data_IF_028678549396
#
_entry.id   IF_028678549396
#
_cell.length_a   1.000
_cell.length_b   1.000
_cell.length_c   1.000
_cell.angle_alpha   90.00
_cell.angle_beta   90.00
_cell.angle_gamma   90.00
#
_symmetry.space_group_name_H-M   'P 1'
#
loop_
_entity.id
_entity.type
_entity.pdbx_description
1 polymer ?
#
# COMPACT_ATOMS: atom_id res chain seq x y z
N UNK A 1 9.17 -13.13 -1.27
CA UNK A 1 9.05 -11.72 -2.35
C UNK A 1 10.19 -12.51 -3.78
N UNK A 2 11.38 -12.39 -2.95
CA UNK A 2 12.43 -12.77 -3.94
C UNK A 2 11.96 -14.40 -5.32
N UNK A 3 11.93 -15.48 -4.08
CA UNK A 3 11.37 -16.03 -5.30
C UNK A 3 9.59 -15.99 -5.87
N UNK A 4 9.03 -15.21 -5.51
CA UNK A 4 7.88 -15.00 -6.13
C UNK A 4 8.35 -14.11 -7.30
N UNK A 5 9.02 -13.14 -7.36
CA UNK A 5 9.29 -12.16 -7.96
C UNK A 5 9.94 -13.29 -9.83
N UNK A 6 11.26 -14.26 -8.92
CA UNK A 6 11.52 -15.11 -10.02
C UNK A 6 10.63 -16.07 -10.73
N UNK A 7 10.11 -16.56 -9.88
CA UNK A 7 9.20 -17.30 -10.23
C UNK A 7 7.96 -16.86 -11.64
N UNK A 8 7.97 -15.45 -11.27
CA UNK A 8 6.63 -14.42 -12.27
C UNK A 8 7.67 -14.49 -13.46
N UNK A 9 9.02 -13.71 -13.47
CA UNK A 9 10.11 -13.90 -14.70
C UNK A 9 10.44 -15.27 -15.72
N UNK A 10 10.13 -16.06 -14.77
CA UNK A 10 10.35 -17.16 -14.98
C UNK A 10 8.97 -17.76 -16.19
N UNK A 11 8.09 -17.41 -16.00
CA UNK A 11 6.50 -17.69 -16.03
C UNK A 11 6.23 -16.61 -17.56
N UNK A 12 6.61 -15.20 -17.56
CA UNK A 12 6.55 -13.85 -18.28
C UNK A 12 7.30 -14.03 -19.83
N UNK A 13 8.80 -14.83 -19.58
CA UNK A 13 9.83 -15.18 -20.39
C UNK A 13 9.10 -15.88 -21.33
N UNK A 14 8.80 -17.19 -21.28
CA UNK A 14 8.20 -18.11 -22.05
C UNK A 14 6.49 -17.91 -22.76
N UNK A 15 6.11 -17.01 -22.44
CA UNK A 15 5.15 -16.80 -23.09
C UNK A 15 3.90 -18.14 -23.93
N UNK A 16 4.52 -18.33 -24.67
CA UNK A 16 3.95 -19.82 -25.66
C UNK A 16 3.18 -20.23 -24.49
N UNK A 17 3.31 -20.81 -23.57
CA UNK A 17 2.72 -21.51 -22.75
C UNK A 17 1.71 -21.47 -21.70
N UNK A 18 1.71 -19.83 -21.62
CA UNK A 18 0.26 -19.74 -20.68
C UNK A 18 -0.45 -18.82 -22.06
N UNK A 19 -1.40 -20.30 -22.44
CA UNK A 19 -3.00 -20.66 -23.19
C UNK A 19 -4.07 -20.08 -22.26
N UNK A 20 -3.59 -19.71 -20.74
CA UNK A 20 -4.61 -19.18 -19.60
C UNK A 20 -4.81 -17.80 -19.76
N UNK A 21 -6.15 -16.99 -20.56
CA UNK A 21 -6.04 -15.58 -20.60
C UNK A 21 -5.66 -14.44 -19.76
N UNK A 22 -5.60 -14.77 -18.51
CA UNK A 22 -5.56 -14.05 -17.25
C UNK A 22 -4.10 -14.44 -16.63
N UNK A 23 -3.39 -15.31 -17.10
CA UNK A 23 -2.03 -15.56 -16.79
C UNK A 23 -1.09 -14.40 -16.65
N UNK A 24 -0.95 -13.71 -18.05
CA UNK A 24 -0.08 -12.59 -18.05
C UNK A 24 -0.21 -11.58 -17.16
N UNK A 25 -1.84 -11.05 -17.22
CA UNK A 25 -2.28 -9.88 -16.46
C UNK A 25 -1.79 -10.05 -14.86
N UNK A 26 -1.80 -11.16 -14.42
CA UNK A 26 -1.69 -11.43 -12.70
C UNK A 26 -0.17 -11.14 -12.97
N UNK A 27 0.70 -11.85 -13.89
CA UNK A 27 2.17 -11.86 -13.99
C UNK A 27 2.41 -10.27 -13.24
N UNK A 28 1.99 -9.58 -14.17
CA UNK A 28 2.19 -8.52 -14.49
C UNK A 28 1.85 -7.35 -13.29
N UNK A 29 0.95 -7.92 -12.89
CA UNK A 29 -0.09 -7.12 -11.42
C UNK A 29 1.03 -8.22 -9.96
N UNK A 30 1.40 -9.27 -10.06
CA UNK A 30 2.23 -10.12 -9.33
C UNK A 30 3.59 -9.11 -8.98
N UNK A 31 4.26 -8.53 -10.73
CA UNK A 31 5.75 -8.52 -10.56
C UNK A 31 5.58 -6.65 -9.87
N UNK A 32 4.70 -5.93 -10.23
CA UNK A 32 4.47 -4.24 -9.44
C UNK A 32 4.43 -4.72 -8.31
N UNK A 33 3.53 -5.53 -8.00
CA UNK A 33 3.49 -5.70 -6.15
C UNK A 33 4.60 -6.13 -5.43
N UNK A 34 5.15 -6.87 -6.30
CA UNK A 34 6.80 -7.70 -5.63
C UNK A 34 7.90 -6.98 -5.50
N UNK A 35 7.74 -5.62 -6.64
CA UNK A 35 8.70 -4.83 -6.93
C UNK A 35 8.05 -3.54 -5.69
N UNK A 36 6.88 -2.79 -5.34
CA UNK A 36 6.59 -2.06 -4.32
C UNK A 36 6.89 -2.78 -3.04
N UNK A 37 6.67 -3.76 -2.69
CA UNK A 37 7.00 -4.48 -1.41
C UNK A 37 8.03 -4.53 -1.05
N UNK A 38 9.38 -4.00 -1.95
CA UNK A 38 10.76 -4.09 -1.83
C UNK A 38 11.56 -2.79 -1.81
N UNK A 39 10.27 -2.19 -2.09
CA UNK A 39 10.72 -0.27 -2.16
C UNK A 39 11.31 -0.14 -3.80
N UNK A 40 11.43 -0.65 -4.28
CA UNK A 40 11.39 -0.56 -5.95
C UNK A 40 10.98 0.16 -7.08
N UNK A 41 10.84 1.26 -6.65
CA UNK A 41 9.42 2.22 -7.28
C UNK A 41 9.58 2.66 -8.32
N UNK A 42 11.03 2.63 -9.20
CA UNK A 42 10.69 3.10 -10.39
C UNK A 42 10.41 1.66 -11.12
N UNK A 43 10.67 0.45 -10.70
CA UNK A 43 10.48 -1.05 -11.33
C UNK A 43 9.02 -1.10 -11.49
N UNK A 44 8.66 -0.73 -10.15
CA UNK A 44 7.52 -1.16 -9.55
C UNK A 44 6.04 -0.16 -10.88
N UNK A 45 6.34 1.05 -10.64
CA UNK A 45 6.06 1.78 -12.09
C UNK A 45 6.03 1.21 -13.60
N UNK A 46 7.02 0.87 -14.01
CA UNK A 46 7.73 -0.03 -15.33
C UNK A 46 6.52 -1.04 -15.39
N UNK A 47 6.54 -1.66 -14.54
CA UNK A 47 5.74 -3.04 -14.40
C UNK A 47 4.14 -3.03 -14.47
N UNK A 48 3.83 -1.71 -13.63
CA UNK A 48 2.46 -1.14 -13.76
C UNK A 48 2.09 -0.79 -15.24
N UNK A 49 2.31 0.57 -16.04
CA UNK A 49 2.47 0.83 -16.89
C UNK A 49 2.68 -0.57 -18.19
N UNK A 50 3.35 -1.13 -18.22
CA UNK A 50 3.27 -2.67 -18.77
C UNK A 50 1.91 -3.03 -18.34
N UNK A 51 1.70 -3.33 -17.28
CA UNK A 51 0.40 -4.31 -17.04
C UNK A 51 -0.96 -3.73 -16.90
N UNK A 52 -0.83 -2.52 -17.75
CA UNK A 52 -1.98 -1.75 -17.80
C UNK A 52 -1.84 -1.34 -19.44
N UNK A 53 -0.98 -1.37 -19.68
CA UNK A 53 -1.35 -1.12 -21.53
C UNK A 53 -1.59 -2.37 -21.87
N UNK A 54 -0.70 -3.76 -21.36
CA UNK A 54 -1.53 -4.95 -21.79
C UNK A 54 -2.67 -5.70 -21.79
N UNK A 55 -3.50 -4.80 -20.01
CA UNK A 55 -4.76 -4.61 -20.08
C UNK A 55 -5.50 -4.19 -21.33
N UNK A 56 -5.28 -3.37 -21.46
CA UNK A 56 -5.89 -1.99 -22.49
C UNK A 56 -5.73 -2.47 -24.13
N UNK A 57 -4.68 -3.23 -24.32
CA UNK A 57 -4.88 -4.28 -25.68
C UNK A 57 -5.60 -5.36 -25.87
N UNK A 58 -5.49 -6.13 -24.65
CA UNK A 58 -6.59 -7.08 -24.60
C UNK A 58 -8.29 -7.00 -24.15
N UNK A 59 -8.65 -5.31 -24.88
CA UNK A 59 -10.17 -5.08 -24.90
C UNK A 59 -10.78 -5.73 -23.76
N UNK A 60 -12.18 -6.01 -23.86
CA UNK A 60 -12.90 -6.67 -23.08
C UNK A 60 -12.38 -7.59 -22.29
N UNK A 61 -11.48 -8.73 -22.29
CA UNK A 61 -10.70 -9.73 -21.58
C UNK A 61 -9.74 -8.98 -20.36
N UNK A 62 -9.33 -7.82 -20.94
CA UNK A 62 -8.44 -7.19 -20.02
C UNK A 62 -9.12 -5.97 -18.76
N UNK A 63 -10.15 -5.63 -19.41
CA UNK A 63 -11.29 -5.03 -18.55
C UNK A 63 -10.77 -4.64 -17.12
N UNK A 64 -11.31 -6.00 -16.75
CA UNK A 64 -11.06 -6.26 -15.18
C UNK A 64 -10.07 -5.85 -14.35
N UNK A 65 -8.67 -5.66 -15.44
CA UNK A 65 -6.95 -5.65 -14.61
C UNK A 65 -6.95 -4.52 -14.54
N UNK A 66 -7.50 -3.57 -15.65
CA UNK A 66 -7.10 -1.95 -15.65
C UNK A 66 -7.26 -1.50 -13.95
N UNK A 67 -8.68 -1.36 -13.95
CA UNK A 67 -8.83 -1.30 -11.88
C UNK A 67 -7.89 -1.89 -11.19
N UNK A 68 -6.88 -2.63 -11.57
CA UNK A 68 -6.10 -3.85 -10.12
C UNK A 68 -4.52 -2.73 -10.67
N UNK A 69 -4.35 -2.74 -11.97
CA UNK A 69 -3.27 -2.10 -12.02
C UNK A 69 -3.55 -0.27 -11.58
N UNK A 70 -4.15 -0.06 -11.82
CA UNK A 70 -4.82 1.70 -11.46
C UNK A 70 -4.49 1.56 -9.56
N UNK A 71 -4.86 0.77 -8.68
CA UNK A 71 -4.84 0.40 -7.46
C UNK A 71 -3.42 0.42 -7.11
N UNK A 72 -2.53 -0.60 -7.97
CA UNK A 72 -1.16 -1.15 -7.69
C UNK A 72 -0.86 0.71 -7.58
N UNK A 73 -0.71 1.53 -9.00
CA UNK A 73 -0.47 2.60 -9.19
C UNK A 73 -0.86 3.66 -8.35
N UNK A 74 -1.64 4.15 -8.01
CA UNK A 74 -1.92 4.72 -6.60
C UNK A 74 -1.58 4.55 -5.19
N UNK A 75 -1.22 3.23 -5.05
CA UNK A 75 -0.34 2.69 -3.58
C UNK A 75 1.19 3.59 -4.30
N UNK A 76 1.84 3.44 -5.62
CA UNK A 76 2.92 3.69 -5.43
C UNK A 76 2.92 5.46 -5.62
N UNK A 77 2.02 6.06 -6.06
CA UNK A 77 2.05 7.36 -6.03
C UNK A 77 1.78 8.33 -4.53
N UNK A 78 1.00 7.52 -4.08
CA UNK A 78 1.08 7.67 -2.61
C UNK A 78 1.80 7.93 -1.58
N UNK A 79 2.84 6.89 -1.81
CA UNK A 79 4.32 6.74 -1.26
C UNK A 79 5.26 7.48 -1.78
N UNK A 80 5.43 8.48 -3.08
CA UNK A 80 6.40 9.35 -3.24
C UNK A 80 5.54 10.82 -3.33
N UNK A 81 4.52 10.60 -2.73
CA UNK A 81 3.96 11.92 -2.33
C UNK A 81 3.02 12.84 -3.22
N UNK A 82 2.51 11.95 -4.44
CA UNK A 82 1.45 12.38 -5.16
C UNK A 82 0.09 11.91 -4.73
N UNK A 83 -0.54 12.38 -3.61
CA UNK A 83 -1.64 12.24 -3.11
C UNK A 83 -2.72 12.59 -4.32
N UNK A 84 -2.53 14.32 -4.59
CA UNK A 84 -3.78 14.25 -5.32
C UNK A 84 -4.05 13.49 -6.48
N UNK A 85 -2.93 12.81 -7.47
CA UNK A 85 -3.26 12.09 -8.45
C UNK A 85 -3.59 11.06 -8.39
N UNK A 86 -2.90 9.87 -6.88
CA UNK A 86 -3.72 9.06 -6.35
C UNK A 86 -5.07 9.26 -6.23
N UNK A 87 -5.63 10.00 -5.50
CA UNK A 87 -6.81 10.54 -5.12
C UNK A 87 -7.73 10.93 -6.41
N UNK A 88 -7.90 11.10 -7.54
CA UNK A 88 -8.00 11.94 -8.51
C UNK A 88 -8.21 10.38 -9.47
N UNK A 89 -7.46 9.20 -9.80
CA UNK A 89 -7.46 8.18 -9.72
C UNK A 89 -7.87 6.91 -9.01
N UNK A 90 -8.08 7.26 -7.82
CA UNK A 90 -9.20 5.97 -6.83
C UNK A 90 -10.15 6.63 -6.64
N UNK A 91 -10.76 7.67 -7.04
CA UNK A 91 -12.08 8.32 -7.07
C UNK A 91 -12.87 7.86 -8.42
N UNK A 92 -11.90 7.76 -9.52
CA UNK A 92 -12.46 7.46 -10.99
C UNK A 92 -13.11 5.77 -10.64
N UNK A 93 -11.65 5.00 -10.04
CA UNK A 93 -11.84 3.65 -9.73
C UNK A 93 -12.77 3.45 -8.97
N UNK A 94 -13.29 4.31 -8.13
CA UNK A 94 -14.57 3.97 -6.94
C UNK A 94 -15.48 3.72 -7.96
N UNK A 95 -15.89 4.70 -8.73
CA UNK A 95 -17.52 4.65 -9.50
C UNK A 95 -16.85 4.12 -10.32
N UNK A 96 -16.33 3.78 -10.55
CA UNK A 96 -17.24 2.74 -11.98
C UNK A 96 -16.39 1.27 -11.51
N UNK A 97 -16.76 1.18 -10.17
CA UNK A 97 -16.07 -0.30 -9.78
C UNK A 97 -17.24 -0.62 -8.90
N UNK A 98 -18.92 -0.34 -8.77
CA UNK A 98 -19.69 -0.11 -7.87
C UNK A 98 -19.95 -1.80 -7.93
N UNK A 99 -20.29 -1.94 -8.97
CA UNK A 99 -20.65 -3.74 -9.31
C UNK A 99 -20.17 -4.33 -8.70
N UNK A 100 -20.79 -6.02 -7.69
CA UNK A 100 -20.04 -7.17 -7.36
C UNK A 100 -19.05 -7.47 -8.03
N UNK A 101 -18.78 -7.53 -9.24
CA UNK A 101 -18.25 -7.60 -10.00
C UNK A 101 -16.50 -7.43 -9.88
N UNK A 102 -16.56 -6.49 -9.41
CA UNK A 102 -15.56 -5.19 -9.11
C UNK A 102 -15.46 -4.86 -7.87
N UNK A 103 -15.79 -5.48 -6.91
CA UNK A 103 -16.12 -4.58 -5.74
C UNK A 103 -15.45 -5.18 -4.64
N UNK A 104 -13.57 -6.04 -5.13
CA UNK A 104 -12.88 -5.82 -4.33
C UNK A 104 -12.13 -4.76 -4.63
N UNK A 105 -11.87 -3.66 -6.22
CA UNK A 105 -11.11 -2.63 -6.77
C UNK A 105 -12.26 -1.34 -6.12
N UNK A 106 -13.29 -1.70 -5.75
CA UNK A 106 -14.23 -0.66 -4.86
C UNK A 106 -13.38 -0.64 -3.57
N UNK A 107 -13.53 -1.28 -3.04
CA UNK A 107 -13.38 -1.81 -1.63
C UNK A 107 -11.84 -0.90 -1.61
N UNK A 108 -10.68 -1.52 -2.61
CA UNK A 108 -9.30 -0.96 -2.28
C UNK A 108 -9.44 0.48 -2.46
N UNK A 109 -10.15 1.11 -3.02
CA UNK A 109 -9.76 2.83 -3.80
C UNK A 109 -10.60 3.59 -2.42
N UNK A 110 -11.24 3.21 -1.55
CA UNK A 110 -11.93 3.91 -0.70
C UNK A 110 -10.82 3.31 0.55
N UNK A 111 -9.90 2.18 0.50
CA UNK A 111 -8.76 2.45 1.39
C UNK A 111 -8.18 3.28 1.45
N UNK A 112 -7.50 3.30 -0.10
CA UNK A 112 -6.69 4.06 -0.75
C UNK A 112 -7.09 5.56 -0.41
N UNK A 113 -7.43 6.19 -0.29
CA UNK A 113 -8.64 7.41 -0.11
C UNK A 113 -8.14 7.69 1.46
N UNK A 114 -8.48 6.49 2.37
CA UNK A 114 -8.01 6.71 3.70
C UNK A 114 -6.37 6.81 4.27
N UNK A 115 -6.49 6.14 3.08
CA UNK A 115 -4.69 6.36 3.81
C UNK A 115 -3.85 7.31 3.08
N UNK A 116 -4.36 8.45 2.44
CA UNK A 116 -3.63 9.65 1.83
C UNK A 116 -4.29 10.45 3.08
N UNK A 117 -5.55 10.44 3.57
CA UNK A 117 -5.63 11.49 4.71
C UNK A 117 -4.81 10.85 5.84
N UNK A 118 -4.70 9.55 6.66
CA UNK A 118 -3.60 9.25 7.62
C UNK A 118 -2.58 10.01 6.84
N UNK A 119 -1.79 9.64 5.91
CA UNK A 119 -0.95 10.17 5.32
C UNK A 119 -0.12 11.57 5.72
N UNK A 120 -1.46 12.57 5.38
CA UNK A 120 -1.73 14.18 5.27
C UNK A 120 -1.44 14.41 7.35
N UNK A 121 -1.93 13.35 7.95
CA UNK A 121 -2.85 13.67 9.68
C UNK A 121 -3.86 14.98 9.59
N UNK A 122 -4.60 14.27 7.99
CA UNK A 122 -5.74 14.78 8.46
C UNK A 122 -7.03 13.83 8.77
N UNK A 123 -7.10 14.19 10.38
CA UNK A 123 -8.24 13.34 10.72
C UNK A 123 -9.38 13.75 10.91
N UNK A 124 -9.91 15.04 10.29
CA UNK A 124 -11.67 15.40 9.78
C UNK A 124 -11.46 14.16 8.68
N UNK A 125 -11.01 14.53 7.70
CA UNK A 125 -11.22 13.69 6.39
C UNK A 125 -10.71 12.35 6.79
N UNK A 126 -9.73 11.86 7.64
CA UNK A 126 -9.58 10.69 7.86
C UNK A 126 -11.24 9.69 8.16
N UNK A 127 -11.59 10.85 9.40
CA UNK A 127 -12.86 10.37 9.82
C UNK A 127 -13.99 9.74 8.71
N UNK A 128 -14.06 11.07 8.26
CA UNK A 128 -15.28 10.59 6.70
C UNK A 128 -15.02 9.57 5.65
N UNK A 129 -13.22 9.48 5.39
CA UNK A 129 -12.95 8.20 5.15
C UNK A 129 -13.52 7.31 5.51
N UNK A 130 -13.08 6.50 6.87
CA UNK A 130 -13.27 5.67 7.30
C UNK A 130 -14.81 5.07 7.17
N UNK A 131 -15.59 6.22 7.51
CA UNK A 131 -17.73 5.90 7.34
C UNK A 131 -17.43 5.24 5.41
N UNK A 132 -17.00 6.18 4.69
CA UNK A 132 -17.30 5.77 2.86
C UNK A 132 -16.03 4.38 3.10
N UNK A 133 -15.39 3.90 3.88
CA UNK A 133 -14.46 2.48 3.82
C UNK A 133 -15.49 1.44 4.46
N UNK A 134 -16.74 1.70 5.30
CA UNK A 134 -17.48 0.79 5.83
C UNK A 134 -17.72 -0.44 5.08
N UNK A 135 -18.00 0.17 3.67
CA UNK A 135 -18.37 -1.12 2.52
C UNK A 135 -17.50 -2.59 2.89
N UNK A 136 -16.13 -2.23 3.43
CA UNK A 136 -15.26 -3.58 3.57
C UNK A 136 -15.97 -4.56 4.75
N UNK A 137 -16.70 -3.91 5.37
CA UNK A 137 -17.38 -4.85 6.90
C UNK A 137 -18.22 -6.11 5.87
N UNK A 138 -18.59 -5.92 4.91
CA UNK A 138 -19.43 -6.03 4.31
C UNK A 138 -19.70 -6.69 2.98
N UNK A 139 -18.44 -6.36 2.54
CA UNK A 139 -17.44 -7.27 1.39
C UNK A 139 -17.40 -8.77 1.97
N UNK A 140 -17.86 -9.34 0.54
CA UNK A 140 -17.34 -11.43 1.17
C UNK A 140 -16.54 -11.93 0.05
N UNK A 141 -15.84 -11.44 -0.85
CA UNK A 141 -14.86 -11.79 -1.85
C UNK A 141 -13.76 -12.47 -1.55
N UNK A 142 -12.70 -13.02 -2.27
CA UNK A 142 -11.80 -13.59 -2.15
C UNK A 142 -10.79 -13.27 -1.31
N UNK A 143 -10.45 -11.67 -1.77
CA UNK A 143 -9.72 -10.64 -0.63
C UNK A 143 -10.53 -10.13 0.39
N UNK A 144 -11.79 -10.77 0.93
CA UNK A 144 -12.28 -9.88 1.90
C UNK A 144 -11.19 -9.30 3.23
N UNK A 145 -10.77 -10.66 3.80
CA UNK A 145 -9.77 -10.68 4.83
C UNK A 145 -8.74 -9.83 5.06
N UNK A 146 -8.20 -9.60 3.66
CA UNK A 146 -6.82 -8.51 3.51
C UNK A 146 -7.24 -7.18 3.16
N UNK A 147 -8.60 -6.74 2.54
CA UNK A 147 -9.24 -5.30 3.08
C UNK A 147 -9.75 -4.97 4.43
N UNK A 148 -10.38 -6.08 5.08
CA UNK A 148 -10.34 -6.32 6.36
C UNK A 148 -9.25 -5.97 7.58
N UNK A 149 -7.82 -6.38 6.83
CA UNK A 149 -6.77 -6.44 7.97
C UNK A 149 -6.46 -4.73 7.91
N UNK A 150 -6.60 -4.55 6.17
CA UNK A 150 -5.84 -3.07 5.94
C UNK A 150 -7.04 -2.45 6.52
N UNK A 151 -8.41 -1.85 6.76
CA UNK A 151 -8.73 -1.07 7.28
C UNK A 151 -9.01 -1.30 8.78
N UNK A 152 -8.62 -1.96 9.22
CA UNK A 152 -8.31 -2.63 10.69
C UNK A 152 -7.19 -1.79 11.30
N UNK A 153 -6.37 -1.63 10.39
CA UNK A 153 -4.84 -1.28 10.74
C UNK A 153 -4.89 0.33 10.26
N UNK A 154 -5.67 0.82 9.57
CA UNK A 154 -6.01 1.97 9.40
C UNK A 154 -7.05 2.72 10.26
N UNK A 155 -7.92 2.20 10.91
CA UNK A 155 -8.63 2.36 12.03
C UNK A 155 -7.92 2.72 13.46
N UNK A 156 -6.83 1.78 13.42
CA UNK A 156 -5.80 1.54 14.44
C UNK A 156 -5.04 2.78 14.41
N UNK A 157 -4.58 2.95 13.22
CA UNK A 157 -3.45 4.69 12.51
C UNK A 157 -4.41 5.64 12.96
N UNK A 158 -5.45 5.61 12.97
CA UNK A 158 -6.68 7.34 13.13
C UNK A 158 -6.55 7.47 14.70
N UNK A 159 -6.80 5.93 15.78
CA UNK A 159 -6.97 6.20 16.97
C UNK A 159 -5.93 6.42 17.57
N UNK A 160 -4.54 6.33 16.85
CA UNK A 160 -3.46 6.58 17.61
C UNK A 160 -3.59 8.51 17.14
N UNK A 161 -4.06 8.40 16.33
CA UNK A 161 -3.94 10.15 15.51
C UNK A 161 -4.72 10.72 16.78
N UNK A 162 -5.64 10.70 16.94
CA UNK A 162 -6.66 11.02 17.89
C UNK A 162 -6.15 11.13 19.58
N UNK A 163 -5.36 10.18 19.77
CA UNK A 163 -5.12 9.74 21.11
C UNK A 163 -5.42 8.72 21.51
N UNK A 164 -6.47 8.40 21.19
CA UNK A 164 -7.13 7.32 21.55
C UNK A 164 -6.91 6.02 21.46
N UNK A 165 -7.23 4.61 22.28
CA UNK A 165 -6.84 3.72 22.40
C UNK A 165 -6.93 2.89 20.98
N UNK A 166 -5.74 1.74 20.94
CA UNK A 166 -5.73 0.99 19.61
C UNK A 166 -5.67 -0.54 19.60
N UNK A 167 -5.15 -0.65 21.08
CA UNK A 167 -5.06 -2.38 21.19
C UNK A 167 -5.57 -3.30 20.72
N UNK A 168 -7.03 -3.14 20.85
CA UNK A 168 -8.18 -4.13 20.24
C UNK A 168 -8.25 -3.96 19.13
N UNK A 169 -7.78 -3.33 17.77
CA UNK A 169 -8.07 -2.87 17.30
C UNK A 169 -6.32 -3.60 16.21
N UNK A 170 -5.34 -3.36 16.82
CA UNK A 170 -4.36 -3.83 16.57
C UNK A 170 -3.50 -5.51 16.77
N UNK A 171 -4.45 -5.70 18.20
CA UNK A 171 -4.46 -7.32 18.52
C UNK A 171 -5.62 -8.08 17.64
N UNK A 172 -6.65 -7.47 17.19
CA UNK A 172 -7.38 -8.40 16.26
C UNK A 172 -6.69 -8.26 14.52
N UNK A 173 -6.32 -7.45 14.33
CA UNK A 173 -5.41 -7.44 12.96
C UNK A 173 -4.01 -8.70 12.72
N UNK A 174 -3.59 -8.35 14.29
CA UNK A 174 -2.06 -9.29 14.04
C UNK A 174 -2.91 -10.64 14.59
N UNK A 175 -3.74 -10.98 15.21
CA UNK A 175 -4.69 -12.22 15.35
C UNK A 175 -4.93 -12.69 13.93
N UNK A 176 -5.61 -12.13 13.29
CA UNK A 176 -6.20 -12.49 11.64
C UNK A 176 -4.89 -12.94 10.96
N UNK A 177 -4.22 -12.06 10.72
CA UNK A 177 -2.59 -11.87 10.02
C UNK A 177 -2.12 -13.00 10.06
N UNK A 178 -1.78 -13.45 11.56
CA UNK A 178 -0.84 -14.68 11.87
C UNK A 178 -1.28 -15.68 11.39
N UNK A 179 -2.68 -15.93 11.77
CA UNK A 179 -3.59 -16.94 11.46
C UNK A 179 -3.83 -17.14 9.79
N UNK A 180 -3.57 -16.44 9.09
CA UNK A 180 -3.71 -16.56 7.26
C UNK A 180 -2.04 -16.47 6.27
N UNK A 181 -0.83 -15.94 7.56
CA UNK A 181 0.10 -15.99 7.49
C UNK A 181 0.30 -14.30 6.33
N UNK A 182 -0.46 -13.59 6.75
CA UNK A 182 -0.08 -12.03 6.33
C UNK A 182 1.04 -11.45 6.91
N UNK A 183 1.81 -11.57 6.52
CA UNK A 183 3.22 -11.04 7.71
C UNK A 183 3.02 -9.55 7.57
N UNK A 184 3.31 -8.96 6.08
CA UNK A 184 3.43 -7.55 5.97
C UNK A 184 1.82 -6.55 6.63
N UNK A 185 0.59 -7.47 7.37
CA UNK A 185 -0.30 -6.70 7.96
C UNK A 185 0.04 -6.99 9.71
N UNK A 186 0.35 -8.16 10.13
CA UNK A 186 1.20 -8.82 11.15
C UNK A 186 2.08 -7.60 11.78
N UNK A 187 2.62 -7.04 10.86
CA UNK A 187 3.77 -6.26 11.07
C UNK A 187 3.91 -4.80 10.79
N UNK A 188 2.84 -4.48 10.15
CA UNK A 188 1.96 -3.09 10.48
C UNK A 188 1.08 -2.97 11.44
N UNK A 189 0.43 -3.66 12.10
CA UNK A 189 -0.43 -3.45 13.19
C UNK A 189 0.80 -3.76 14.26
N UNK A 190 1.80 -4.32 14.71
CA UNK A 190 2.14 -4.22 15.85
C UNK A 190 3.15 -2.84 15.93
N UNK A 191 3.84 -2.58 14.37
CA UNK A 191 4.29 -0.99 14.28
C UNK A 191 3.19 0.49 14.83
N UNK A 192 2.05 -0.01 14.14
CA UNK A 192 0.93 0.52 15.09
C UNK A 192 0.84 0.66 16.54
N UNK A 193 1.09 -0.13 16.66
CA UNK A 193 0.84 -0.74 18.55
C UNK A 193 1.75 -0.43 19.29
N UNK A 194 3.16 0.25 18.55
CA UNK A 194 4.32 0.54 19.08
C UNK A 194 5.38 0.12 19.05
N UNK A 195 5.46 -1.22 18.44
CA UNK A 195 6.53 -2.11 18.66
C UNK A 195 7.47 -2.03 17.71
N UNK A 196 9.24 -1.72 18.41
CA UNK A 196 10.19 -1.10 17.32
C UNK A 196 10.67 -2.06 16.99
N UNK A 197 10.90 -3.33 17.17
CA UNK A 197 11.92 -4.80 16.85
C UNK A 197 11.32 -5.12 15.40
N UNK A 198 9.69 -5.30 15.04
CA UNK A 198 9.58 -5.58 13.89
C UNK A 198 9.65 -4.33 13.00
N UNK A 199 10.45 -3.41 13.42
CA UNK A 199 10.95 -2.29 11.93
C UNK A 199 11.76 -3.36 10.84
N UNK A 200 13.08 -3.73 11.11
CA UNK A 200 13.67 -4.01 10.44
C UNK A 200 13.24 -5.70 9.37
N UNK A 201 12.01 -6.01 10.32
CA UNK A 201 10.90 -7.14 9.15
C UNK A 201 10.26 -6.43 8.30
N UNK A 202 9.51 -5.35 8.53
CA UNK A 202 8.67 -4.57 7.99
C UNK A 202 9.18 -4.27 6.74
N UNK A 203 10.48 -3.69 6.84
CA UNK A 203 11.29 -2.52 5.70
C UNK A 203 11.30 -4.00 4.45
N UNK A 204 11.08 -5.32 4.33
CA UNK A 204 11.68 -6.39 3.92
C UNK A 204 10.12 -6.71 3.05
N UNK A 205 8.99 -6.32 3.68
CA UNK A 205 7.84 -6.81 3.41
C UNK A 205 6.78 -5.53 2.88
N UNK A 206 7.29 -4.24 3.52
CA UNK A 206 6.35 -3.27 3.04
C UNK A 206 7.96 -2.33 2.84
N UNK A 207 8.46 -2.29 2.02
CA UNK A 207 9.75 -1.45 1.49
C UNK A 207 9.65 0.20 1.22
N UNK A 208 8.47 0.32 0.85
CA UNK A 208 7.57 1.75 0.42
C UNK A 208 7.18 2.68 1.79
N UNK A 209 6.60 1.77 2.76
CA UNK A 209 5.86 2.18 4.30
C UNK A 209 6.87 2.07 5.60
N UNK A 210 7.48 1.33 5.28
CA UNK A 210 8.72 1.23 6.62
C UNK A 210 9.48 2.63 7.01
N UNK A 211 9.61 3.60 5.83
CA UNK A 211 10.93 5.04 6.53
C UNK A 211 9.04 5.59 7.53
N UNK A 212 8.01 5.79 6.97
CA UNK A 212 7.18 6.73 7.22
C UNK A 212 6.15 6.03 8.46
N UNK A 213 6.70 4.87 8.61
CA UNK A 213 5.94 3.96 10.09
C UNK A 213 7.11 3.90 10.93
N UNK A 214 8.29 4.38 10.63
CA UNK A 214 9.59 4.58 11.50
C UNK A 214 9.37 5.88 12.00
N UNK A 215 9.06 6.39 11.08
CA UNK A 215 8.98 7.95 11.38
C UNK A 215 8.07 8.51 12.48
N UNK A 216 7.14 8.02 12.16
CA UNK A 216 5.65 8.14 13.16
C UNK A 216 5.82 7.41 14.07
N UNK A 217 7.05 6.10 14.78
CA UNK A 217 6.95 6.10 15.88
C UNK A 217 8.27 6.58 16.44
N UNK A 218 9.16 7.33 15.78
CA UNK A 218 9.92 8.26 16.00
C UNK A 218 9.35 9.59 16.53
N UNK A 219 8.58 9.88 16.16
CA UNK A 219 7.76 11.05 16.72
C UNK A 219 6.24 10.85 17.99
N UNK A 220 6.26 9.59 18.08
CA UNK A 220 5.51 9.35 19.45
C UNK A 220 6.24 9.07 20.87
N UNK A 221 7.57 8.42 20.31
CA UNK A 221 8.55 8.29 21.30
C UNK A 221 9.04 9.51 21.79
N UNK A 222 9.30 10.45 20.92
CA UNK A 222 10.18 11.36 20.70
C UNK A 222 12.02 10.84 20.92
N UNK A 223 12.12 9.76 19.99
CA UNK A 223 13.22 8.98 19.92
C UNK A 223 14.51 9.87 18.39
N UNK A 224 15.39 10.16 18.94
CA UNK A 224 16.21 10.76 18.01
C UNK A 224 17.06 8.90 17.51
N UNK A 225 16.97 8.26 17.86
CA UNK A 225 17.48 7.01 17.45
C UNK A 225 16.61 6.63 15.89
N UNK A 226 15.17 6.60 16.18
CA UNK A 226 14.23 6.03 15.38
C UNK A 226 13.85 7.42 13.97
N UNK A 227 14.58 8.49 14.71
CA UNK A 227 14.51 9.47 13.68
C UNK A 227 15.66 9.39 12.62
N UNK A 228 16.67 9.10 13.14
CA UNK A 228 17.93 8.57 12.03
C UNK A 228 17.71 7.45 11.60
N UNK A 229 17.15 6.11 11.89
CA UNK A 229 16.24 4.90 11.37
C UNK A 229 15.13 5.62 10.24
N UNK A 230 14.94 6.25 10.30
CA UNK A 230 13.47 6.54 9.64
C UNK A 230 14.04 7.29 8.36
N UNK A 231 15.28 8.24 8.39
CA UNK A 231 16.21 9.04 7.68
C UNK A 231 16.87 7.74 6.35
N UNK A 232 17.55 6.62 6.98
CA UNK A 232 18.49 5.58 6.23
C UNK A 232 17.57 5.25 5.46
N UNK A 233 16.52 4.76 6.10
CA UNK A 233 15.32 4.28 5.64
C UNK A 233 14.33 4.39 3.93
N UNK A 234 14.71 5.87 4.15
CA UNK A 234 14.05 6.63 3.16
C UNK A 234 14.90 7.24 1.80
N UNK A 235 16.44 7.40 2.64
CA UNK A 235 17.59 7.61 1.47
C UNK A 235 17.68 6.73 0.74
N UNK A 236 17.54 5.76 1.60
CA UNK A 236 17.54 3.84 0.79
C UNK A 236 16.18 3.77 -0.21
N UNK A 237 14.99 4.31 -0.20
CA UNK A 237 13.73 4.16 -1.05
C UNK A 237 13.84 5.46 -1.84
N UNK A 238 14.71 6.26 -2.11
CA UNK A 238 15.42 7.88 -2.74
C UNK A 238 16.25 7.28 -4.12
N UNK A 239 16.96 6.04 -3.70
CA UNK A 239 18.03 5.68 -4.27
C UNK A 239 17.62 4.84 -5.58
N UNK A 240 16.25 3.99 -5.28
CA UNK A 240 15.51 3.23 -5.30
C UNK A 240 14.40 3.69 -6.36
N UNK A 241 14.37 4.86 -6.36
CA UNK A 241 13.07 6.24 -7.06
C UNK A 241 13.38 6.27 -8.34
N UNK A 242 14.55 6.32 -8.88
CA UNK A 242 14.63 6.36 -10.10
C UNK A 242 14.01 7.93 -10.54
N UNK A 243 13.46 8.11 -11.39
CA UNK A 243 12.89 9.37 -12.11
C UNK A 243 11.88 10.39 -11.01
N UNK A 244 11.13 9.38 -9.76
CA UNK A 244 10.94 9.88 -8.91
C UNK A 244 11.27 10.40 -7.60
N UNK A 245 12.64 10.17 -7.64
CA UNK A 245 13.41 10.27 -6.61
C UNK A 245 13.62 12.01 -6.11
N UNK A 246 12.79 13.12 -6.79
CA UNK A 246 12.74 14.10 -5.79
C UNK A 246 11.43 14.30 -5.53
N UNK A 247 10.08 13.86 -5.87
CA UNK A 247 9.14 14.05 -5.14
C UNK A 247 9.22 13.46 -4.23
N UNK A 248 10.06 12.42 -4.08
CA UNK A 248 9.92 11.39 -3.17
C UNK A 248 11.52 12.28 -1.35
N UNK A 249 11.86 12.95 -1.99
CA UNK A 249 12.81 13.84 -1.63
C UNK A 249 11.80 15.26 -1.02
N UNK A 250 11.32 15.69 -1.79
CA UNK A 250 9.77 16.43 -0.93
C UNK A 250 9.32 16.10 -0.14
N UNK A 251 8.74 14.99 -0.11
CA UNK A 251 7.49 14.05 0.52
C UNK A 251 8.34 13.79 1.75
N UNK A 252 9.48 13.01 1.68
CA UNK A 252 10.00 12.76 3.33
C UNK A 252 10.40 14.20 3.88
N UNK A 253 10.56 15.06 3.44
CA UNK A 253 10.57 16.56 3.94
C UNK A 253 9.52 17.26 4.79
N UNK A 254 8.41 16.96 3.55
CA UNK A 254 7.05 17.52 3.89
C UNK A 254 6.54 16.70 5.47
N UNK A 255 6.74 14.82 5.47
CA UNK A 255 6.23 14.33 6.02
C UNK A 255 6.76 14.42 7.69
N UNK A 256 7.92 14.67 7.73
CA UNK A 256 9.20 14.55 8.81
C UNK A 256 9.04 15.67 9.12
N UNK A 257 8.78 17.11 8.59
CA UNK A 257 8.33 18.25 8.85
C UNK A 257 6.83 18.55 10.02
N UNK A 258 5.61 17.83 9.28
CA UNK A 258 4.80 17.16 9.71
C UNK A 258 4.82 16.61 11.25
N UNK A 259 5.27 15.65 10.77
CA UNK A 259 5.56 15.14 12.62
C UNK A 259 6.61 16.15 13.52
N UNK A 260 7.48 16.86 13.94
CA UNK A 260 7.95 17.46 14.51
C UNK A 260 9.13 17.40 14.41
N UNK A 261 10.00 16.34 12.88
CA UNK A 261 10.76 16.89 13.06
C UNK A 261 11.62 17.97 12.91
N UNK A 262 12.99 18.54 13.62
CA UNK A 262 13.42 19.85 13.39
C UNK A 262 13.82 20.11 12.09
#
# INVERSE_FOLDING_TARGET
PDEASELVERALVDGRWLGHPFALHQGHFARALSFGHRGRIADAMNAIDTGLRVAQEAGESGSRFVAGNENARTWVLRSIGRLSEADEINERVFESTAEPARMEMHCASVLDLLEGRLLTGDVEGAMGAVERARVVESFNGSMAWHHRQRFLTQQARLAVLQGEPSEDLTATVIGDAVARGSLRYELLARAVGGEVDVLPRLERVAGMEAWWMTAELAARRDDDALWRDADRRAEALVRTAGPYAEDLRVWVATRFKALGRP
#
